data_IF_559536574084
#
_entry.id   IF_559536574084
#
_cell.length_a   1.000
_cell.length_b   1.000
_cell.length_c   1.000
_cell.angle_alpha   90.00
_cell.angle_beta   90.00
_cell.angle_gamma   90.00
#
_symmetry.space_group_name_H-M   'P 1'
#
loop_
_entity.id
_entity.type
_entity.pdbx_description
1 polymer ?
2 non-polymer ?
3 non-polymer ?
4 non-polymer ?
5 water ?
#
# COMPACT_ATOMS: atom_id res chain seq x y z
N UNK A 7 -12.92 7.00 -12.43
CA UNK A 7 -13.08 8.39 -12.84
C UNK A 7 -13.23 9.32 -11.65
N UNK A 8 -13.63 8.76 -10.51
CA UNK A 8 -13.75 9.52 -9.28
C UNK A 8 -12.87 8.88 -8.22
N UNK A 9 -12.21 9.70 -7.40
CA UNK A 9 -11.39 9.17 -6.34
C UNK A 9 -12.25 8.68 -5.18
N UNK A 10 -11.97 7.46 -4.72
CA UNK A 10 -12.54 6.98 -3.47
C UNK A 10 -11.39 6.78 -2.49
N UNK A 11 -11.49 7.45 -1.34
CA UNK A 11 -10.52 7.29 -0.28
C UNK A 11 -11.10 6.35 0.77
N UNK A 12 -10.30 5.39 1.24
CA UNK A 12 -10.75 4.51 2.33
C UNK A 12 -9.91 4.77 3.59
N UNK A 13 -10.58 5.20 4.65
CA UNK A 13 -9.92 5.54 5.89
C UNK A 13 -10.13 4.40 6.88
N UNK A 14 -9.03 3.78 7.31
CA UNK A 14 -9.10 2.75 8.34
C UNK A 14 -8.88 3.40 9.70
N UNK A 15 -9.96 3.63 10.44
CA UNK A 15 -9.86 4.40 11.67
C UNK A 15 -9.60 3.52 12.90
N UNK A 16 -8.87 4.06 13.87
CA UNK A 16 -8.64 3.38 15.14
C UNK A 16 -9.82 3.45 16.09
N UNK A 17 -9.77 2.62 17.13
CA UNK A 17 -10.86 2.53 18.10
C UNK A 17 -11.18 3.85 18.78
N UNK A 18 -10.13 4.57 19.20
CA UNK A 18 -10.32 5.79 19.96
C UNK A 18 -10.40 7.05 19.11
N UNK A 19 -10.71 6.88 17.83
CA UNK A 19 -10.61 7.98 16.87
C UNK A 19 -11.45 9.19 17.26
N UNK A 20 -10.83 10.37 17.12
CA UNK A 20 -11.53 11.63 17.37
C UNK A 20 -11.84 12.37 16.07
N UNK A 21 -13.09 12.33 15.65
CA UNK A 21 -13.54 13.01 14.44
C UNK A 21 -13.04 14.45 14.40
N UNK A 22 -12.69 14.93 13.20
CA UNK A 22 -12.15 16.26 13.07
C UNK A 22 -13.03 17.16 12.19
N UNK A 23 -12.73 18.46 12.21
CA UNK A 23 -13.39 19.41 11.30
C UNK A 23 -12.43 20.54 10.99
N UNK A 24 -12.75 21.34 9.95
CA UNK A 24 -11.84 22.36 9.42
C UNK A 24 -11.34 23.31 10.48
N UNK A 25 -12.12 23.48 11.53
CA UNK A 25 -11.82 24.44 12.60
C UNK A 25 -10.67 23.99 13.50
N UNK A 26 -10.34 22.71 13.46
CA UNK A 26 -9.29 22.18 14.30
C UNK A 26 -7.88 22.35 13.71
N UNK A 27 -7.76 23.13 12.63
CA UNK A 27 -6.48 23.30 11.94
C UNK A 27 -6.11 24.74 11.62
N UNK A 28 -4.85 25.07 11.84
CA UNK A 28 -4.29 26.36 11.46
C UNK A 28 -3.51 26.24 10.15
N UNK A 29 -3.81 27.11 9.20
CA UNK A 29 -3.14 27.08 7.92
C UNK A 29 -1.77 27.73 8.02
N UNK A 30 -0.74 27.00 7.60
CA UNK A 30 0.63 27.49 7.69
C UNK A 30 1.19 27.90 6.33
N UNK A 31 0.98 27.05 5.34
CA UNK A 31 1.58 27.23 4.03
C UNK A 31 0.75 26.59 2.92
N UNK A 32 0.92 27.08 1.70
CA UNK A 32 0.35 26.44 0.52
C UNK A 32 1.50 26.06 -0.41
N UNK A 33 1.61 24.78 -0.70
CA UNK A 33 2.72 24.29 -1.52
C UNK A 33 2.23 23.68 -2.83
N UNK A 34 3.05 23.79 -3.87
CA UNK A 34 2.85 23.02 -5.08
C UNK A 34 3.81 21.85 -5.02
N UNK A 35 3.29 20.64 -4.97
CA UNK A 35 4.14 19.46 -4.77
C UNK A 35 4.12 18.46 -5.93
N UNK A 36 4.27 18.95 -7.16
CA UNK A 36 4.36 18.09 -8.32
C UNK A 36 3.21 17.11 -8.49
N UNK A 37 3.51 15.82 -8.37
CA UNK A 37 2.50 14.76 -8.46
C UNK A 37 1.40 14.88 -7.41
N UNK A 38 1.71 15.56 -6.31
CA UNK A 38 0.74 15.70 -5.23
C UNK A 38 -0.12 16.93 -5.41
N UNK A 39 0.28 17.80 -6.33
CA UNK A 39 -0.48 19.01 -6.58
C UNK A 39 -0.44 19.99 -5.43
N UNK A 40 -1.55 20.69 -5.24
CA UNK A 40 -1.68 21.71 -4.21
C UNK A 40 -1.81 21.10 -2.84
N UNK A 41 -0.85 21.38 -1.97
CA UNK A 41 -0.87 20.81 -0.63
C UNK A 41 -0.83 21.92 0.39
N UNK A 42 -1.75 21.88 1.34
CA UNK A 42 -1.74 22.85 2.43
C UNK A 42 -0.95 22.28 3.58
N UNK A 43 -0.02 23.06 4.13
CA UNK A 43 0.64 22.67 5.36
C UNK A 43 -0.15 23.27 6.49
N UNK A 44 -0.65 22.43 7.39
CA UNK A 44 -1.49 22.87 8.49
C UNK A 44 -0.99 22.40 9.85
N UNK A 45 -1.46 23.05 10.91
CA UNK A 45 -1.09 22.67 12.27
C UNK A 45 -2.34 22.27 13.04
N UNK A 46 -2.29 21.09 13.66
CA UNK A 46 -3.41 20.63 14.48
C UNK A 46 -3.49 21.50 15.72
N UNK A 47 -4.68 21.99 16.02
CA UNK A 47 -4.86 22.87 17.16
C UNK A 47 -5.10 22.13 18.48
N UNK A 48 -5.99 21.13 18.46
CA UNK A 48 -6.40 20.46 19.70
C UNK A 48 -6.07 18.96 19.74
N UNK A 49 -6.48 18.30 20.82
CA UNK A 49 -6.39 16.85 20.90
C UNK A 49 -5.02 16.30 21.23
N UNK A 50 -4.87 14.99 21.13
CA UNK A 50 -3.62 14.34 21.50
C UNK A 50 -2.45 14.73 20.58
N UNK A 51 -2.75 15.04 19.33
CA UNK A 51 -1.72 15.45 18.37
C UNK A 51 -1.65 16.98 18.19
N UNK A 52 -2.09 17.71 19.22
CA UNK A 52 -2.04 19.17 19.18
C UNK A 52 -0.63 19.64 18.81
N UNK A 53 -0.57 20.62 17.92
CA UNK A 53 0.68 21.20 17.45
C UNK A 53 1.38 20.41 16.35
N UNK A 54 0.88 19.21 16.05
CA UNK A 54 1.49 18.41 14.99
C UNK A 54 1.27 19.06 13.63
N UNK A 55 2.31 19.08 12.79
CA UNK A 55 2.17 19.55 11.43
C UNK A 55 1.73 18.42 10.52
N UNK A 56 0.82 18.74 9.60
CA UNK A 56 0.28 17.78 8.63
C UNK A 56 0.15 18.40 7.25
N UNK A 57 0.09 17.56 6.23
CA UNK A 57 -0.34 17.97 4.89
C UNK A 57 -1.87 17.88 4.86
N UNK A 58 -2.51 18.82 4.15
CA UNK A 58 -3.95 18.74 3.93
C UNK A 58 -4.24 18.81 2.42
N UNK A 59 -5.07 17.88 1.94
CA UNK A 59 -5.56 17.89 0.57
C UNK A 59 -7.05 18.16 0.65
N UNK A 60 -7.54 18.96 -0.28
CA UNK A 60 -8.95 19.28 -0.36
C UNK A 60 -9.42 18.80 -1.73
N UNK A 61 -10.22 17.74 -1.74
CA UNK A 61 -10.65 17.14 -3.01
C UNK A 61 -12.08 17.57 -3.29
N UNK A 62 -12.30 18.06 -4.50
CA UNK A 62 -13.61 18.56 -4.89
C UNK A 62 -14.62 17.44 -5.11
N UNK A 63 -14.20 16.41 -5.85
CA UNK A 63 -15.09 15.33 -6.22
C UNK A 63 -14.46 14.00 -5.87
N UNK A 64 -14.63 13.61 -4.61
CA UNK A 64 -14.09 12.35 -4.11
C UNK A 64 -15.08 11.76 -3.12
N UNK A 65 -15.05 10.44 -2.98
CA UNK A 65 -15.89 9.79 -2.00
C UNK A 65 -15.03 9.31 -0.86
N UNK A 66 -15.60 9.25 0.33
CA UNK A 66 -14.88 8.77 1.51
C UNK A 66 -15.58 7.57 2.09
N UNK A 67 -14.81 6.53 2.37
CA UNK A 67 -15.35 5.33 2.98
C UNK A 67 -14.57 5.15 4.27
N UNK A 68 -15.25 4.90 5.37
CA UNK A 68 -14.55 4.75 6.66
C UNK A 68 -14.74 3.35 7.18
N UNK A 69 -13.64 2.70 7.55
CA UNK A 69 -13.66 1.29 7.97
C UNK A 69 -12.94 1.06 9.30
N UNK A 70 -13.36 0.05 10.04
CA UNK A 70 -12.75 -0.24 11.32
C UNK A 70 -11.51 -1.12 11.16
N UNK A 71 -10.53 -0.90 12.03
CA UNK A 71 -9.39 -1.80 12.07
C UNK A 71 -9.79 -3.05 12.84
N UNK A 72 -9.06 -4.14 12.60
CA UNK A 72 -9.34 -5.40 13.28
C UNK A 72 -8.75 -5.40 14.67
N UNK A 81 -2.04 2.28 23.67
CA UNK A 81 -0.86 2.73 22.94
C UNK A 81 -1.15 3.96 22.10
N UNK A 82 -0.24 4.94 22.15
CA UNK A 82 -0.32 6.07 21.23
C UNK A 82 0.56 5.75 20.02
N UNK A 83 0.03 6.01 18.82
CA UNK A 83 0.77 5.66 17.61
C UNK A 83 2.04 6.49 17.39
N UNK A 84 3.09 5.83 16.93
CA UNK A 84 4.30 6.50 16.49
C UNK A 84 4.53 6.35 14.97
N UNK A 85 5.41 7.17 14.42
CA UNK A 85 5.75 7.10 13.00
C UNK A 85 6.47 5.80 12.66
N UNK A 86 6.15 5.24 11.49
CA UNK A 86 6.89 4.11 10.94
C UNK A 86 7.66 4.66 9.73
N UNK A 87 8.91 4.22 9.55
CA UNK A 87 9.73 4.82 8.47
C UNK A 87 9.18 4.61 7.05
N UNK A 88 8.33 3.61 6.85
CA UNK A 88 7.91 3.26 5.48
C UNK A 88 6.41 3.35 5.25
N UNK A 89 5.73 4.15 6.07
CA UNK A 89 4.28 4.37 5.96
C UNK A 89 3.91 5.85 6.05
N UNK A 90 2.97 6.30 5.22
CA UNK A 90 2.34 7.59 5.46
C UNK A 90 0.90 7.35 5.86
N UNK A 91 0.45 8.08 6.86
CA UNK A 91 -0.86 7.85 7.41
C UNK A 91 -1.86 8.93 7.04
N UNK A 92 -3.11 8.50 6.87
CA UNK A 92 -4.26 9.39 6.84
C UNK A 92 -4.77 9.54 8.26
N UNK A 93 -4.63 10.74 8.81
CA UNK A 93 -5.00 10.98 10.20
C UNK A 93 -6.46 11.34 10.39
N UNK A 94 -6.99 12.16 9.47
CA UNK A 94 -8.38 12.61 9.50
C UNK A 94 -8.89 12.71 8.06
N UNK A 95 -10.19 12.44 7.90
CA UNK A 95 -10.84 12.59 6.60
C UNK A 95 -12.27 13.02 6.89
N UNK A 96 -12.64 14.21 6.45
CA UNK A 96 -13.97 14.72 6.73
C UNK A 96 -14.52 15.50 5.55
N UNK A 97 -15.84 15.50 5.42
CA UNK A 97 -16.48 16.14 4.29
C UNK A 97 -17.24 17.38 4.73
N UNK A 98 -17.09 18.46 3.96
CA UNK A 98 -17.70 19.74 4.28
C UNK A 98 -18.00 20.50 3.00
N UNK A 99 -19.27 20.84 2.81
CA UNK A 99 -19.70 21.63 1.65
C UNK A 99 -19.24 21.02 0.32
N UNK A 100 -19.52 19.73 0.13
CA UNK A 100 -19.18 19.05 -1.11
C UNK A 100 -17.71 18.76 -1.31
N UNK A 101 -16.89 19.02 -0.31
CA UNK A 101 -15.44 18.81 -0.43
C UNK A 101 -14.98 17.73 0.55
N UNK A 102 -13.89 17.05 0.20
CA UNK A 102 -13.29 16.07 1.09
C UNK A 102 -11.92 16.57 1.56
N UNK A 103 -11.77 16.66 2.87
CA UNK A 103 -10.50 17.10 3.45
C UNK A 103 -9.76 15.88 3.96
N UNK A 104 -8.51 15.75 3.52
CA UNK A 104 -7.64 14.68 3.96
C UNK A 104 -6.50 15.29 4.75
N UNK A 105 -6.28 14.81 5.97
CA UNK A 105 -5.15 15.27 6.78
C UNK A 105 -4.14 14.12 6.85
N UNK A 106 -2.96 14.35 6.29
CA UNK A 106 -1.96 13.30 6.01
C UNK A 106 -0.62 13.64 6.60
N UNK A 107 0.22 12.62 6.82
CA UNK A 107 1.62 12.88 7.12
C UNK A 107 2.18 13.78 6.02
N UNK A 108 2.89 14.83 6.41
CA UNK A 108 3.51 15.72 5.43
C UNK A 108 4.66 14.96 4.78
N UNK A 109 4.71 14.98 3.46
CA UNK A 109 5.74 14.23 2.74
C UNK A 109 6.33 15.14 1.68
N UNK A 110 7.22 16.04 2.09
CA UNK A 110 7.73 17.02 1.14
C UNK A 110 8.61 16.38 0.08
N UNK A 111 8.43 16.79 -1.16
CA UNK A 111 9.19 16.25 -2.26
C UNK A 111 8.86 14.80 -2.58
N UNK A 112 7.73 14.30 -2.07
CA UNK A 112 7.32 12.93 -2.34
C UNK A 112 6.90 12.73 -3.78
N UNK A 113 6.87 11.48 -4.21
CA UNK A 113 6.43 11.16 -5.58
C UNK A 113 5.77 9.78 -5.64
N UNK A 114 5.34 9.39 -6.84
CA UNK A 114 4.60 8.14 -7.02
C UNK A 114 5.52 7.01 -7.45
N UNK A 115 5.36 5.85 -6.83
CA UNK A 115 6.11 4.68 -7.25
C UNK A 115 5.81 4.34 -8.71
N UNK A 116 4.58 4.58 -9.15
CA UNK A 116 4.24 4.28 -10.54
C UNK A 116 5.03 5.15 -11.53
N UNK A 117 5.35 6.37 -11.13
CA UNK A 117 6.19 7.22 -11.98
C UNK A 117 7.56 6.58 -12.18
N UNK A 118 8.09 5.98 -11.11
CA UNK A 118 9.39 5.31 -11.18
C UNK A 118 9.35 4.06 -12.06
N UNK A 119 8.36 3.21 -11.82
CA UNK A 119 8.28 1.94 -12.54
C UNK A 119 8.13 2.15 -14.04
N UNK A 120 7.52 3.26 -14.43
CA UNK A 120 7.40 3.58 -15.86
C UNK A 120 8.74 4.00 -16.46
N UNK A 121 9.63 4.53 -15.63
CA UNK A 121 10.89 5.09 -16.13
C UNK A 121 12.06 4.11 -16.09
N UNK A 122 11.95 3.06 -15.29
CA UNK A 122 13.10 2.20 -15.04
C UNK A 122 12.81 0.73 -15.32
N UNK A 123 13.87 -0.04 -15.56
CA UNK A 123 13.75 -1.49 -15.58
C UNK A 123 14.34 -2.06 -14.29
N UNK A 124 13.49 -2.61 -13.42
CA UNK A 124 13.96 -3.18 -12.16
C UNK A 124 14.67 -4.52 -12.36
N UNK A 125 15.83 -4.64 -11.75
CA UNK A 125 16.52 -5.93 -11.66
C UNK A 125 16.10 -6.61 -10.36
N UNK A 126 16.50 -7.85 -10.17
CA UNK A 126 16.17 -8.51 -8.91
C UNK A 126 16.81 -7.79 -7.72
N UNK A 127 18.01 -7.24 -7.92
CA UNK A 127 18.65 -6.49 -6.83
C UNK A 127 17.82 -5.26 -6.43
N UNK A 128 17.29 -4.55 -7.41
CA UNK A 128 16.46 -3.38 -7.13
C UNK A 128 15.22 -3.77 -6.35
N UNK A 129 14.58 -4.85 -6.81
CA UNK A 129 13.31 -5.28 -6.25
C UNK A 129 13.48 -5.75 -4.82
N UNK A 130 14.61 -6.39 -4.52
CA UNK A 130 14.84 -6.82 -3.14
C UNK A 130 14.75 -5.63 -2.20
N UNK A 131 15.31 -4.49 -2.59
CA UNK A 131 15.26 -3.32 -1.74
C UNK A 131 13.84 -2.82 -1.52
N UNK A 132 13.12 -2.59 -2.61
CA UNK A 132 11.76 -2.03 -2.53
C UNK A 132 10.81 -2.99 -1.81
N UNK A 133 10.88 -4.27 -2.14
CA UNK A 133 9.99 -5.23 -1.50
C UNK A 133 10.32 -5.41 -0.01
N UNK A 134 11.59 -5.27 0.37
CA UNK A 134 11.97 -5.42 1.77
C UNK A 134 11.36 -4.28 2.60
N UNK A 135 11.43 -3.05 2.09
CA UNK A 135 10.81 -1.93 2.79
C UNK A 135 9.30 -2.10 2.83
N UNK A 136 8.73 -2.48 1.69
CA UNK A 136 7.29 -2.72 1.61
C UNK A 136 6.83 -3.84 2.56
N UNK A 137 7.63 -4.88 2.73
CA UNK A 137 7.27 -5.96 3.67
C UNK A 137 7.21 -5.43 5.10
N UNK A 138 8.19 -4.63 5.48
CA UNK A 138 8.16 -4.06 6.83
C UNK A 138 6.90 -3.20 7.00
N UNK A 139 6.60 -2.39 6.00
CA UNK A 139 5.43 -1.51 6.07
C UNK A 139 4.11 -2.29 6.15
N UNK A 140 3.97 -3.28 5.30
CA UNK A 140 2.75 -4.06 5.25
C UNK A 140 2.52 -4.83 6.53
N UNK A 141 3.59 -5.39 7.09
CA UNK A 141 3.48 -6.11 8.36
C UNK A 141 3.08 -5.18 9.49
N UNK A 142 3.60 -3.95 9.46
CA UNK A 142 3.24 -2.99 10.48
C UNK A 142 1.75 -2.66 10.40
N UNK A 143 1.25 -2.44 9.18
CA UNK A 143 -0.19 -2.16 9.03
C UNK A 143 -1.02 -3.32 9.53
N UNK A 144 -0.59 -4.55 9.21
CA UNK A 144 -1.24 -5.73 9.80
C UNK A 144 -1.27 -5.70 11.33
N UNK A 145 -0.17 -5.28 11.95
CA UNK A 145 -0.14 -5.22 13.41
C UNK A 145 -1.10 -4.16 13.93
N UNK A 146 -1.39 -3.17 13.09
CA UNK A 146 -2.34 -2.13 13.47
C UNK A 146 -3.80 -2.56 13.20
N UNK A 147 -3.99 -3.68 12.52
CA UNK A 147 -5.32 -4.20 12.24
C UNK A 147 -5.87 -3.77 10.88
N UNK A 148 -4.97 -3.40 9.98
CA UNK A 148 -5.36 -3.03 8.62
C UNK A 148 -5.08 -4.16 7.64
N UNK A 149 -6.13 -4.65 6.98
CA UNK A 149 -5.97 -5.58 5.87
C UNK A 149 -6.24 -4.83 4.57
N UNK A 150 -5.30 -4.90 3.65
CA UNK A 150 -5.33 -4.09 2.45
C UNK A 150 -6.34 -4.54 1.40
N UNK A 151 -6.38 -5.85 1.15
CA UNK A 151 -7.29 -6.46 0.16
C UNK A 151 -6.84 -6.32 -1.29
N UNK A 152 -6.58 -5.10 -1.74
CA UNK A 152 -6.11 -4.92 -3.10
C UNK A 152 -4.92 -3.96 -3.16
N UNK A 153 -3.96 -4.20 -2.27
CA UNK A 153 -2.67 -3.55 -2.33
C UNK A 153 -2.14 -3.50 -3.76
N UNK A 154 -1.77 -2.31 -4.20
CA UNK A 154 -1.36 -2.10 -5.57
C UNK A 154 -0.43 -0.92 -5.68
N UNK A 155 0.22 -0.75 -6.84
CA UNK A 155 1.24 0.29 -7.00
C UNK A 155 0.72 1.69 -6.71
N UNK A 156 -0.55 1.96 -6.97
CA UNK A 156 -1.16 3.24 -6.58
C UNK A 156 -1.03 3.55 -5.08
N UNK A 157 -0.88 2.53 -4.25
CA UNK A 157 -0.72 2.71 -2.83
C UNK A 157 0.69 3.01 -2.39
N UNK A 158 1.63 3.01 -3.34
CA UNK A 158 3.03 3.10 -2.98
C UNK A 158 3.62 4.43 -3.41
N UNK A 159 4.14 5.16 -2.44
CA UNK A 159 4.76 6.46 -2.71
C UNK A 159 6.25 6.33 -2.43
N UNK A 160 7.00 7.36 -2.79
CA UNK A 160 8.42 7.42 -2.49
C UNK A 160 8.67 8.75 -1.82
N UNK A 161 9.50 8.77 -0.77
CA UNK A 161 9.90 10.06 -0.20
C UNK A 161 11.03 10.69 -1.03
N UNK A 162 11.46 11.88 -0.62
CA UNK A 162 12.42 12.62 -1.42
C UNK A 162 13.73 11.86 -1.54
N UNK A 163 14.03 11.04 -0.55
CA UNK A 163 15.24 10.24 -0.55
C UNK A 163 15.12 8.95 -1.37
N UNK A 164 13.90 8.59 -1.75
CA UNK A 164 13.69 7.42 -2.59
C UNK A 164 13.25 6.19 -1.82
N UNK A 165 12.94 6.35 -0.54
CA UNK A 165 12.46 5.22 0.26
C UNK A 165 10.95 5.02 0.07
N UNK A 166 10.51 3.77 0.18
CA UNK A 166 9.09 3.43 0.12
C UNK A 166 8.28 4.16 1.20
N UNK A 167 7.11 4.66 0.81
CA UNK A 167 6.11 5.08 1.80
C UNK A 167 4.80 4.44 1.35
N UNK A 168 4.38 3.41 2.06
CA UNK A 168 3.10 2.77 1.79
C UNK A 168 2.01 3.61 2.45
N UNK A 169 0.93 3.88 1.71
CA UNK A 169 -0.17 4.63 2.27
C UNK A 169 -0.96 3.69 3.18
N UNK A 170 -1.38 4.18 4.33
CA UNK A 170 -2.21 3.36 5.23
C UNK A 170 -3.69 3.50 4.92
N UNK A 171 -4.00 4.16 3.80
CA UNK A 171 -5.37 4.36 3.38
C UNK A 171 -5.58 3.81 1.99
N UNK A 172 -6.82 3.45 1.68
CA UNK A 172 -7.15 2.95 0.36
C UNK A 172 -7.39 4.10 -0.60
N UNK A 173 -6.98 3.92 -1.86
CA UNK A 173 -7.27 4.93 -2.86
C UNK A 173 -7.56 4.22 -4.17
N UNK A 174 -8.75 4.45 -4.72
CA UNK A 174 -9.08 3.85 -6.01
C UNK A 174 -9.86 4.80 -6.90
N UNK A 175 -10.08 4.37 -8.14
CA UNK A 175 -10.86 5.13 -9.10
C UNK A 175 -12.18 4.41 -9.34
N UNK A 176 -13.27 5.00 -8.82
CA UNK A 176 -14.60 4.40 -8.94
C UNK A 176 -15.46 5.17 -9.94
N UNK A 182 -25.51 3.05 -12.30
CA UNK A 182 -24.67 1.97 -11.80
C UNK A 182 -24.56 2.01 -10.27
N UNK A 183 -24.73 0.85 -9.64
CA UNK A 183 -24.79 0.77 -8.18
C UNK A 183 -23.43 0.83 -7.48
N UNK A 184 -23.41 1.46 -6.31
CA UNK A 184 -22.19 1.61 -5.54
C UNK A 184 -21.86 0.35 -4.72
N UNK A 185 -20.58 0.16 -4.43
CA UNK A 185 -20.12 -0.97 -3.63
C UNK A 185 -19.29 -0.47 -2.47
N UNK A 186 -19.42 -1.11 -1.31
CA UNK A 186 -18.64 -0.73 -0.14
C UNK A 186 -17.15 -1.02 -0.39
N UNK A 187 -16.86 -2.09 -1.10
CA UNK A 187 -15.49 -2.40 -1.49
C UNK A 187 -15.38 -2.58 -3.00
N UNK A 188 -14.55 -1.76 -3.63
CA UNK A 188 -14.38 -1.84 -5.08
C UNK A 188 -12.90 -1.90 -5.38
N UNK A 189 -12.37 -3.11 -5.49
CA UNK A 189 -10.94 -3.30 -5.64
C UNK A 189 -10.52 -3.54 -7.06
N UNK A 190 -9.22 -3.43 -7.30
CA UNK A 190 -8.64 -3.70 -8.61
C UNK A 190 -8.31 -5.17 -8.67
N UNK A 191 -9.09 -5.89 -9.48
CA UNK A 191 -9.08 -7.35 -9.45
C UNK A 191 -7.70 -7.98 -9.65
N UNK A 192 -6.87 -7.37 -10.50
CA UNK A 192 -5.57 -7.94 -10.81
C UNK A 192 -4.72 -8.22 -9.57
N UNK A 193 -4.97 -7.48 -8.49
CA UNK A 193 -4.14 -7.60 -7.30
C UNK A 193 -4.78 -8.42 -6.19
N UNK A 194 -5.98 -8.93 -6.46
CA UNK A 194 -6.77 -9.61 -5.43
C UNK A 194 -6.47 -11.11 -5.34
N UNK A 195 -6.29 -11.61 -4.12
CA UNK A 195 -6.13 -13.05 -3.93
C UNK A 195 -7.42 -13.79 -4.27
N UNK A 196 -7.30 -15.10 -4.55
CA UNK A 196 -8.46 -15.93 -4.87
C UNK A 196 -9.55 -15.87 -3.81
N UNK A 197 -9.19 -15.93 -2.53
CA UNK A 197 -10.18 -15.92 -1.45
C UNK A 197 -10.84 -14.54 -1.30
N UNK A 198 -10.23 -13.51 -1.88
CA UNK A 198 -10.81 -12.18 -1.88
C UNK A 198 -11.75 -12.06 -3.08
N UNK A 199 -11.32 -12.61 -4.20
CA UNK A 199 -12.14 -12.61 -5.40
C UNK A 199 -13.46 -13.33 -5.16
N UNK A 200 -13.43 -14.41 -4.40
CA UNK A 200 -14.64 -15.20 -4.21
C UNK A 200 -15.46 -14.77 -2.99
N UNK A 201 -14.97 -13.76 -2.27
CA UNK A 201 -15.71 -13.15 -1.16
C UNK A 201 -16.16 -14.15 -0.11
N UNK A 202 -15.32 -15.14 0.18
CA UNK A 202 -15.70 -16.22 1.09
C UNK A 202 -15.08 -16.03 2.48
N UNK A 203 -14.33 -14.95 2.62
CA UNK A 203 -13.63 -14.68 3.86
C UNK A 203 -12.15 -14.70 3.61
N UNK A 204 -11.43 -13.82 4.30
CA UNK A 204 -10.00 -13.72 4.08
C UNK A 204 -9.36 -13.06 5.28
N UNK A 205 -8.04 -13.01 5.24
CA UNK A 205 -7.26 -12.48 6.35
C UNK A 205 -6.06 -11.71 5.82
N UNK A 206 -5.13 -11.41 6.70
CA UNK A 206 -3.91 -10.70 6.31
C UNK A 206 -3.13 -11.48 5.25
N UNK A 207 -3.31 -12.80 5.21
CA UNK A 207 -2.59 -13.59 4.22
C UNK A 207 -2.96 -13.21 2.78
N UNK A 208 -4.14 -12.63 2.59
CA UNK A 208 -4.54 -12.16 1.27
C UNK A 208 -3.58 -11.08 0.76
N UNK A 209 -3.03 -10.30 1.68
CA UNK A 209 -2.12 -9.22 1.29
C UNK A 209 -0.78 -9.72 0.83
N UNK A 210 -0.35 -10.90 1.31
CA UNK A 210 0.91 -11.45 0.84
C UNK A 210 0.81 -11.97 -0.60
N UNK A 211 -0.39 -12.38 -1.00
CA UNK A 211 -0.65 -12.66 -2.41
C UNK A 211 -0.46 -11.40 -3.23
N UNK A 212 -1.05 -10.30 -2.78
CA UNK A 212 -0.93 -9.03 -3.51
C UNK A 212 0.53 -8.58 -3.56
N UNK A 213 1.24 -8.76 -2.46
CA UNK A 213 2.68 -8.55 -2.41
C UNK A 213 3.41 -9.32 -3.51
N UNK A 214 3.08 -10.61 -3.67
CA UNK A 214 3.60 -11.38 -4.78
C UNK A 214 3.24 -10.78 -6.14
N UNK A 215 2.02 -10.27 -6.27
CA UNK A 215 1.65 -9.65 -7.55
C UNK A 215 2.50 -8.41 -7.83
N UNK A 216 2.75 -7.62 -6.79
CA UNK A 216 3.60 -6.45 -6.90
C UNK A 216 5.01 -6.85 -7.30
N UNK A 217 5.53 -7.88 -6.66
CA UNK A 217 6.87 -8.38 -6.99
C UNK A 217 6.94 -8.85 -8.44
N UNK A 218 5.93 -9.61 -8.87
CA UNK A 218 5.87 -10.10 -10.24
C UNK A 218 5.88 -8.93 -11.24
N UNK A 219 5.03 -7.94 -10.97
CA UNK A 219 4.93 -6.79 -11.86
C UNK A 219 6.23 -5.96 -11.89
N UNK A 220 6.87 -5.80 -10.73
CA UNK A 220 8.14 -5.09 -10.70
C UNK A 220 9.19 -5.79 -11.55
N UNK A 221 9.21 -7.12 -11.47
CA UNK A 221 10.23 -7.90 -12.16
C UNK A 221 9.99 -8.07 -13.66
N UNK A 222 8.73 -8.08 -14.08
CA UNK A 222 8.41 -8.39 -15.47
C UNK A 222 7.79 -7.22 -16.23
N UNK A 223 7.30 -6.23 -15.50
CA UNK A 223 6.58 -5.12 -16.11
C UNK A 223 5.16 -5.49 -16.49
N UNK A 224 4.76 -6.72 -16.13
CA UNK A 224 3.45 -7.23 -16.49
C UNK A 224 2.77 -7.86 -15.28
N UNK A 225 1.46 -8.09 -15.38
CA UNK A 225 0.71 -8.74 -14.29
C UNK A 225 0.64 -10.23 -14.54
N UNK A 226 0.62 -11.03 -13.47
CA UNK A 226 0.66 -12.49 -13.60
C UNK A 226 -0.67 -13.09 -14.03
N UNK A 227 -1.77 -12.43 -13.66
CA UNK A 227 -3.10 -12.87 -14.05
C UNK A 227 -3.86 -11.70 -14.61
N UNK A 228 -4.21 -11.81 -15.89
CA UNK A 228 -4.80 -10.68 -16.60
C UNK A 228 -5.54 -11.19 -17.82
N UNK A 229 -6.83 -10.93 -17.88
CA UNK A 229 -7.64 -11.31 -19.02
C UNK A 229 -8.23 -10.09 -19.71
N UNK A 230 -9.12 -10.33 -20.66
CA UNK A 230 -9.75 -9.25 -21.41
C UNK A 230 -10.69 -8.44 -20.53
N UNK A 231 -11.40 -9.13 -19.65
CA UNK A 231 -12.38 -8.50 -18.78
C UNK A 231 -12.18 -8.91 -17.33
N UNK A 232 -12.87 -8.23 -16.42
CA UNK A 232 -12.81 -8.56 -15.01
C UNK A 232 -13.16 -10.02 -14.79
N UNK A 233 -14.24 -10.46 -15.43
CA UNK A 233 -14.74 -11.82 -15.30
C UNK A 233 -13.69 -12.86 -15.68
N UNK A 234 -12.98 -12.61 -16.77
CA UNK A 234 -11.94 -13.53 -17.20
C UNK A 234 -10.76 -13.50 -16.23
N UNK A 235 -10.35 -12.30 -15.83
CA UNK A 235 -9.27 -12.16 -14.87
C UNK A 235 -9.60 -12.91 -13.58
N UNK A 236 -10.85 -12.83 -13.16
CA UNK A 236 -11.27 -13.52 -11.94
C UNK A 236 -11.09 -15.03 -12.08
N UNK A 237 -11.54 -15.58 -13.20
CA UNK A 237 -11.42 -17.02 -13.41
C UNK A 237 -9.95 -17.44 -13.45
N UNK A 238 -9.10 -16.61 -14.03
CA UNK A 238 -7.66 -16.87 -14.07
C UNK A 238 -7.05 -16.88 -12.66
N UNK A 239 -7.38 -15.89 -11.85
CA UNK A 239 -6.88 -15.85 -10.48
C UNK A 239 -7.26 -17.14 -9.74
N UNK A 240 -8.47 -17.61 -9.98
CA UNK A 240 -8.98 -18.79 -9.26
C UNK A 240 -8.40 -20.11 -9.76
N UNK A 241 -8.10 -20.18 -11.04
CA UNK A 241 -7.80 -21.46 -11.67
C UNK A 241 -6.56 -21.49 -12.57
N UNK A 242 -6.18 -20.33 -13.09
CA UNK A 242 -5.06 -20.24 -14.03
C UNK A 242 -3.72 -20.67 -13.43
N UNK A 243 -2.99 -21.51 -14.15
CA UNK A 243 -1.64 -21.87 -13.76
C UNK A 243 -0.71 -20.72 -14.14
N UNK A 244 0.16 -20.32 -13.23
CA UNK A 244 1.06 -19.20 -13.50
C UNK A 244 2.27 -19.63 -14.31
N UNK A 245 2.48 -18.95 -15.44
CA UNK A 245 3.69 -19.16 -16.23
C UNK A 245 4.83 -18.38 -15.63
N UNK A 246 5.68 -19.06 -14.88
CA UNK A 246 6.82 -18.44 -14.22
C UNK A 246 7.91 -18.07 -15.24
N UNK A 247 8.21 -16.77 -15.37
CA UNK A 247 9.26 -16.29 -16.28
C UNK A 247 10.60 -16.92 -15.96
N UNK A 248 11.18 -17.61 -16.94
CA UNK A 248 12.38 -18.42 -16.73
C UNK A 248 13.65 -17.58 -16.57
N UNK A 249 13.58 -16.28 -16.87
CA UNK A 249 14.77 -15.46 -16.72
C UNK A 249 15.04 -15.14 -15.24
N UNK A 250 14.03 -15.33 -14.42
CA UNK A 250 14.13 -15.06 -12.98
C UNK A 250 15.02 -16.07 -12.28
N UNK A 251 15.71 -15.62 -11.24
CA UNK A 251 16.58 -16.50 -10.49
C UNK A 251 15.75 -17.55 -9.75
N UNK A 252 16.38 -18.65 -9.37
CA UNK A 252 15.67 -19.70 -8.62
C UNK A 252 15.07 -19.13 -7.35
N UNK A 253 15.77 -18.21 -6.70
CA UNK A 253 15.29 -17.60 -5.46
C UNK A 253 14.03 -16.77 -5.70
N UNK A 254 14.03 -15.97 -6.76
CA UNK A 254 12.86 -15.16 -7.10
C UNK A 254 11.71 -16.07 -7.46
N UNK A 255 11.98 -17.11 -8.25
CA UNK A 255 10.95 -18.07 -8.62
C UNK A 255 10.32 -18.73 -7.40
N UNK A 256 11.16 -19.16 -6.48
CA UNK A 256 10.69 -19.81 -5.26
C UNK A 256 9.80 -18.89 -4.44
N UNK A 257 10.23 -17.65 -4.25
CA UNK A 257 9.43 -16.72 -3.46
C UNK A 257 8.05 -16.54 -4.11
N UNK A 258 8.02 -16.34 -5.42
CA UNK A 258 6.75 -16.11 -6.10
C UNK A 258 5.84 -17.33 -5.98
N UNK A 259 6.38 -18.52 -6.20
CA UNK A 259 5.58 -19.73 -6.08
C UNK A 259 4.99 -19.87 -4.68
N UNK A 260 5.76 -19.48 -3.67
CA UNK A 260 5.28 -19.60 -2.29
C UNK A 260 4.23 -18.53 -1.93
N UNK A 261 4.33 -17.35 -2.56
CA UNK A 261 3.33 -16.29 -2.35
C UNK A 261 2.04 -16.55 -3.13
N UNK A 262 2.15 -17.27 -4.24
CA UNK A 262 0.99 -17.53 -5.10
C UNK A 262 0.33 -18.88 -4.84
N UNK A 263 0.47 -19.38 -3.61
CA UNK A 263 -0.29 -20.57 -3.21
C UNK A 263 -1.77 -20.19 -3.12
N UNK A 264 -2.62 -20.93 -3.82
CA UNK A 264 -4.05 -20.60 -3.87
C UNK A 264 -4.74 -20.81 -2.52
N UNK A 265 -4.33 -21.85 -1.80
CA UNK A 265 -4.84 -22.05 -0.44
C UNK A 265 -4.09 -21.14 0.53
N UNK A 266 -4.78 -20.12 1.09
CA UNK A 266 -4.06 -19.16 1.93
C UNK A 266 -3.32 -19.82 3.09
N UNK A 267 -3.80 -20.97 3.55
CA UNK A 267 -3.14 -21.68 4.64
C UNK A 267 -1.73 -22.15 4.27
N UNK A 268 -1.50 -22.36 2.98
CA UNK A 268 -0.19 -22.82 2.50
C UNK A 268 0.72 -21.68 2.05
N UNK A 269 0.20 -20.46 2.09
CA UNK A 269 0.89 -19.32 1.53
C UNK A 269 1.97 -18.78 2.47
N UNK A 270 3.11 -18.42 1.91
CA UNK A 270 4.18 -17.81 2.68
C UNK A 270 3.65 -16.55 3.36
N UNK A 271 3.93 -16.44 4.66
CA UNK A 271 3.49 -15.30 5.43
C UNK A 271 2.20 -15.54 6.18
N UNK A 272 1.60 -16.71 5.96
CA UNK A 272 0.31 -17.04 6.58
C UNK A 272 0.43 -17.73 7.95
N UNK A 273 1.61 -18.28 8.25
CA UNK A 273 1.81 -19.00 9.51
C UNK A 273 1.96 -18.03 10.66
N UNK A 274 2.12 -18.58 11.89
CA UNK A 274 2.20 -17.75 13.10
C UNK A 274 3.29 -16.70 13.03
N UNK A 275 4.41 -17.01 12.37
CA UNK A 275 5.50 -16.04 12.33
C UNK A 275 5.29 -14.96 11.25
N UNK A 276 4.22 -15.08 10.49
CA UNK A 276 3.84 -14.05 9.53
C UNK A 276 4.96 -13.56 8.62
N UNK A 277 5.27 -12.27 8.70
CA UNK A 277 6.21 -11.67 7.77
C UNK A 277 7.61 -12.25 7.95
N UNK A 278 7.90 -12.84 9.11
CA UNK A 278 9.20 -13.48 9.27
C UNK A 278 9.45 -14.58 8.24
N UNK A 279 8.38 -15.28 7.83
CA UNK A 279 8.51 -16.33 6.82
C UNK A 279 9.04 -15.76 5.52
N UNK A 280 8.70 -14.50 5.24
CA UNK A 280 9.16 -13.82 4.05
C UNK A 280 10.57 -13.27 4.27
N UNK A 281 10.82 -12.69 5.44
CA UNK A 281 12.15 -12.14 5.75
C UNK A 281 13.24 -13.21 5.74
N UNK A 282 12.86 -14.43 6.07
CA UNK A 282 13.82 -15.55 6.13
C UNK A 282 14.02 -16.25 4.78
N UNK A 283 13.23 -15.88 3.79
CA UNK A 283 13.33 -16.50 2.47
C UNK A 283 14.68 -16.18 1.82
N UNK A 284 15.25 -17.15 1.11
CA UNK A 284 16.54 -16.93 0.46
C UNK A 284 16.57 -15.72 -0.48
N UNK A 285 15.42 -15.32 -1.03
CA UNK A 285 15.42 -14.17 -1.92
C UNK A 285 15.92 -12.92 -1.19
N UNK A 286 15.64 -12.84 0.12
CA UNK A 286 16.03 -11.67 0.90
C UNK A 286 17.27 -11.87 1.75
N UNK A 287 18.04 -12.92 1.48
CA UNK A 287 19.18 -13.28 2.34
C UNK A 287 20.20 -12.15 2.56
N UNK A 288 20.37 -11.27 1.57
CA UNK A 288 21.33 -10.19 1.72
C UNK A 288 20.83 -8.98 2.54
N UNK A 289 19.53 -8.93 2.84
CA UNK A 289 18.97 -7.77 3.55
C UNK A 289 19.28 -7.80 5.06
N UNK A 290 19.85 -6.72 5.58
CA UNK A 290 20.00 -6.48 7.01
C UNK A 290 18.76 -5.69 7.42
N UNK A 291 17.82 -6.34 8.10
CA UNK A 291 16.49 -5.74 8.37
C UNK A 291 16.56 -4.62 9.40
N UNK A 292 17.52 -4.69 10.30
CA UNK A 292 17.68 -3.60 11.26
C UNK A 292 18.22 -2.35 10.59
N UNK A 293 19.25 -2.53 9.76
CA UNK A 293 19.82 -1.42 9.00
C UNK A 293 18.75 -0.81 8.07
N UNK A 294 17.98 -1.68 7.44
CA UNK A 294 16.87 -1.23 6.58
C UNK A 294 15.88 -0.33 7.33
N UNK A 295 15.45 -0.78 8.51
CA UNK A 295 14.47 -0.08 9.30
C UNK A 295 15.00 1.28 9.72
N UNK A 296 16.30 1.33 9.97
CA UNK A 296 16.95 2.59 10.33
C UNK A 296 17.17 3.53 9.14
N UNK A 297 16.69 3.13 7.97
CA UNK A 297 16.86 3.92 6.73
C UNK A 297 18.33 4.14 6.39
N UNK A 298 19.16 3.13 6.66
CA UNK A 298 20.59 3.21 6.42
C UNK A 298 21.01 2.48 5.15
N UNK A 299 20.05 1.89 4.44
CA UNK A 299 20.35 1.32 3.15
C UNK A 299 19.82 2.27 2.05
N UNK A 300 20.65 2.62 1.07
CA UNK A 300 20.24 3.56 0.01
C UNK A 300 19.40 2.89 -1.07
N UNK A 301 18.35 3.59 -1.53
CA UNK A 301 17.50 3.08 -2.63
C UNK A 301 18.25 2.98 -3.96
N UNK A 302 17.85 2.04 -4.82
CA UNK A 302 18.41 1.88 -6.17
C UNK A 302 18.27 3.14 -7.03
N UNK A 303 17.14 3.83 -6.90
CA UNK A 303 16.90 5.05 -7.67
C UNK A 303 16.58 6.21 -6.75
N UNK A 304 17.17 7.36 -7.00
CA UNK A 304 16.72 8.56 -6.31
C UNK A 304 15.77 9.37 -7.21
N UNK A 305 14.61 9.76 -6.65
CA UNK A 305 13.54 10.49 -7.34
C UNK A 305 14.06 11.61 -8.24
X LIG B 1 -4.34 13.53 -7.05
X LIG B 1 -3.79 13.07 -5.79
X LIG B 1 -2.85 14.19 -5.29
X LIG B 1 -3.47 15.45 -5.54
X LIG B 1 -4.95 12.79 -4.81
X LIG B 1 -5.73 11.69 -5.27
X LIG B 1 -4.36 12.46 -3.44
X LIG B 1 -5.45 12.08 -2.43
X LIG B 1 -3.65 13.62 -3.04
X LIG B 1 -2.52 14.05 -3.78
X LIG B 1 -1.46 13.11 -3.76
X LIG B 1 -0.98 12.73 -2.46
X LIG B 1 -0.61 13.70 -1.53
X LIG B 1 -0.71 14.93 -1.77
X LIG B 1 -0.86 11.37 -2.13
X LIG B 1 -1.19 10.24 -3.09
X LIG B 1 -1.24 10.44 -4.48
X LIG B 1 -1.51 9.36 -5.32
X LIG B 1 -1.62 9.53 -6.73
X LIG B 1 -1.69 8.08 -4.80
X LIG B 1 -1.94 7.02 -5.69
X LIG B 1 -1.59 7.86 -3.42
X LIG B 1 -1.33 8.95 -2.57
X LIG B 1 -0.45 11.02 -1.01
X LIG B 1 -0.08 11.82 -0.13
X LIG B 1 0.38 11.29 1.08
X LIG B 1 0.78 12.14 2.09
X LIG B 1 1.25 11.59 3.30
X LIG B 1 0.73 13.53 1.93
X LIG B 1 0.25 14.06 0.72
X LIG B 1 -0.14 13.20 -0.31
X LIG B 1 0.20 15.47 0.56
X LIG B 1 -5.23 13.54 -6.99
X LIG B 1 -3.28 12.26 -5.98
X LIG B 1 -2.03 14.14 -5.80
X LIG B 1 -4.36 15.36 -5.51
X LIG B 1 -5.51 13.58 -4.75
X LIG B 1 -5.27 11.23 -5.88
X LIG B 1 -3.72 11.72 -3.54
X LIG B 1 -6.13 12.79 -2.41
X LIG B 1 -5.86 11.24 -2.68
X LIG B 1 -5.06 11.99 -1.54
X LIG B 1 -2.22 14.92 -3.44
X LIG B 1 -1.13 11.33 -4.86
X LIG B 1 -2.47 9.58 -6.96
X LIG B 1 -1.32 6.40 -5.58
X LIG B 1 -1.71 6.97 -3.06
X LIG B 1 -1.27 8.80 -1.61
X LIG B 1 0.42 10.33 1.19
X LIG B 1 2.06 11.27 3.19
X LIG B 1 1.00 14.12 2.65
X LIG B 1 0.50 15.86 1.30
X LIG C 1 -11.77 12.50 10.79
X LIG D 1 18.87 -9.48 10.48
X LIG D 1 18.16 -8.42 11.21
X LIG D 1 19.33 -8.90 9.23
X LIG D 1 19.98 -9.97 11.28
X LIG D 1 17.98 -10.62 10.22
#
# INVERSE_FOLDING_TARGET
GAMGSIKEIAITHHVKEGHEKADPSQFELLKVLGQGSFGKVFLVKKISGSDARQLYAMKVLKKATLKVRDRVRTKMERDILVEVNHPFIVKLHYAFQTEGKLYLILDFLRGGDLFTRLSKEVMFTEEDVKFYLAELALALDHLHSLGIIYRDLKPENILLDEEGHIKLTDFGLSKESIDHEKKAYSFCGTVEYMAPEVVNRRGHTQSADWWSFGVLMFEMLTGTLPFQGKDRKETMTMILKAKLGMPQFLSPEAQSLLRMLFKRNPANRLGAGPDGVEEIKRHSFFSTIDWNKLYRREIHPPFKP
QCT O10 C23 C22 O9 C24 O11 C25 C26 O8 C21 O7 C3 C4 O2 C2 C11 C12 C13 O5 C14 O6 C15 C16 O1 C9 C8 C7 O4 C6 C5 C10 O3 H101 H23 H22 HO91 H24 HO11 H25 H262 H263 H261 H21 H12 HO51 HO61 H15 H16 H8 HO4 H6 HO3
MG MG
SO4 S O1 O2 O3 O4
#
